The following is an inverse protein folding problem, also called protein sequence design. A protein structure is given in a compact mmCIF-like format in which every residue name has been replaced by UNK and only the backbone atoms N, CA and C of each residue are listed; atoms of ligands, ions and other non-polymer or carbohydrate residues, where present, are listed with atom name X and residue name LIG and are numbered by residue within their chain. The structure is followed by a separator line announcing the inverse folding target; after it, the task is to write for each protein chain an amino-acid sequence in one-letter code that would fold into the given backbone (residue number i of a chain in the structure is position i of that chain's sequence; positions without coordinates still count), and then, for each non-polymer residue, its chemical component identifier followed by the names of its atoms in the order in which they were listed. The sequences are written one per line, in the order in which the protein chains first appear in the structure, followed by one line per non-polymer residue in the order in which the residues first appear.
data_IF_455746196859
#
_entry.id   IF_455746196859
#
_cell.length_a   1.000
_cell.length_b   1.000
_cell.length_c   1.000
_cell.angle_alpha   90.00
_cell.angle_beta   90.00
_cell.angle_gamma   90.00
#
_symmetry.space_group_name_H-M   'P 1'
#
loop_
_entity.id
_entity.type
_entity.pdbx_description
1 polymer ?
#
# COMPACT_ATOMS: atom_id res chain seq x y z
N UNK A 1 33.27 2.71 2.03
CA UNK A 1 31.81 2.85 1.79
C UNK A 1 30.94 3.33 3.04
N UNK A 2 30.71 4.68 2.35
CA UNK A 2 29.57 5.32 3.24
C UNK A 2 28.17 4.65 3.25
N UNK A 3 28.48 4.15 4.78
CA UNK A 3 26.85 3.44 5.45
C UNK A 3 25.97 4.56 5.25
N UNK A 4 25.14 4.52 4.46
CA UNK A 4 23.81 5.34 4.29
C UNK A 4 22.98 5.47 5.06
N UNK A 5 23.11 6.80 5.95
CA UNK A 5 22.46 7.17 7.04
C UNK A 5 20.71 6.86 6.87
N UNK A 6 20.41 5.88 7.39
CA UNK A 6 18.55 5.50 7.29
C UNK A 6 18.22 6.72 7.62
N UNK A 7 17.01 6.82 6.65
CA UNK A 7 15.91 7.96 7.00
C UNK A 7 15.47 8.38 8.35
N UNK A 8 15.37 7.06 9.45
CA UNK A 8 14.99 7.53 10.58
C UNK A 8 15.86 8.16 11.29
N UNK A 9 17.22 8.31 10.82
CA UNK A 9 18.12 8.93 11.45
C UNK A 9 18.39 10.17 11.01
N UNK A 10 17.90 10.58 9.60
CA UNK A 10 17.37 11.86 9.42
C UNK A 10 16.48 12.77 9.81
N UNK A 11 15.29 11.82 9.75
CA UNK A 11 13.88 12.41 10.56
C UNK A 11 14.18 13.02 11.81
N UNK A 12 14.83 11.81 13.24
CA UNK A 12 14.90 12.12 13.95
C UNK A 12 16.16 13.17 14.27
N UNK A 13 17.31 13.77 13.41
CA UNK A 13 18.55 14.46 13.51
C UNK A 13 17.98 15.56 12.88
N UNK A 14 16.66 15.60 12.22
CA UNK A 14 16.31 17.16 11.93
C UNK A 14 15.70 17.96 12.64
N UNK A 15 16.31 19.64 12.09
CA UNK A 15 16.49 20.59 13.00
C UNK A 15 15.03 21.31 13.43
N UNK A 16 14.22 21.94 14.36
CA UNK A 16 12.92 22.15 14.74
C UNK A 16 12.77 23.35 13.77
N UNK A 17 11.65 23.93 13.46
CA UNK A 17 11.05 24.14 12.62
C UNK A 17 11.42 24.11 11.50
N UNK A 18 12.14 22.80 10.91
CA UNK A 18 12.17 22.60 9.04
C UNK A 18 10.33 22.33 8.47
N UNK A 19 9.82 21.65 9.38
CA UNK A 19 8.08 21.24 8.70
C UNK A 19 7.50 21.06 10.09
N UNK A 20 6.00 21.69 10.17
CA UNK A 20 5.35 21.36 11.31
C UNK A 20 4.81 19.76 11.60
N UNK A 21 4.40 19.45 10.31
CA UNK A 21 4.50 17.56 10.78
C UNK A 21 5.01 17.15 10.92
N UNK A 22 6.65 17.37 10.76
CA UNK A 22 8.14 16.95 10.98
C UNK A 22 8.11 16.81 12.54
N UNK A 23 7.99 18.34 13.03
CA UNK A 23 8.19 18.52 14.66
C UNK A 23 6.78 17.93 15.45
N UNK A 24 5.63 17.27 14.95
CA UNK A 24 4.18 16.75 15.59
C UNK A 24 5.47 15.04 15.33
N UNK A 25 5.17 14.92 14.67
CA UNK A 25 5.80 13.11 14.28
C UNK A 25 6.92 12.93 15.17
N UNK A 26 8.38 13.35 15.39
CA UNK A 26 9.51 14.14 16.21
C UNK A 26 8.60 13.88 17.39
N UNK A 27 7.77 15.01 18.21
CA UNK A 27 7.49 15.01 19.32
C UNK A 27 6.07 13.12 20.09
N UNK A 28 5.66 13.21 19.25
CA UNK A 28 4.80 12.10 19.24
C UNK A 28 5.99 10.61 19.26
N UNK A 29 6.61 10.72 18.45
CA UNK A 29 7.91 9.97 18.15
C UNK A 29 8.76 9.35 19.93
N UNK A 30 9.04 10.67 20.20
CA UNK A 30 10.02 10.89 21.27
C UNK A 30 8.76 10.80 22.77
N UNK A 31 7.72 10.85 22.81
CA UNK A 31 6.43 10.46 24.07
C UNK A 31 6.10 8.86 24.00
N UNK A 32 6.29 8.48 22.95
CA UNK A 32 6.30 6.85 22.66
C UNK A 32 7.01 5.91 22.82
N UNK A 33 8.44 6.12 22.47
CA UNK A 33 9.62 5.49 22.38
C UNK A 33 9.59 4.83 23.56
N UNK A 34 9.42 5.12 24.34
CA UNK A 34 10.01 4.39 25.89
C UNK A 34 9.07 2.96 26.18
N UNK A 35 7.76 3.41 25.52
CA UNK A 35 7.10 2.26 25.50
C UNK A 35 6.54 1.37 24.53
N UNK A 36 7.53 1.58 23.27
CA UNK A 36 7.79 0.35 22.50
C UNK A 36 8.78 -0.73 22.69
N UNK A 37 8.00 -2.11 22.59
CA UNK A 37 8.72 -3.13 23.11
C UNK A 37 8.54 -3.34 24.88
N UNK A 38 7.98 -2.39 25.41
CA UNK A 38 7.50 -2.88 26.67
C UNK A 38 5.85 -3.56 26.75
N UNK A 39 4.83 -2.34 26.18
CA UNK A 39 3.72 -2.97 25.79
C UNK A 39 3.61 -3.57 24.20
N UNK A 40 2.35 -4.33 23.90
CA UNK A 40 2.41 -4.98 22.45
C UNK A 40 2.59 -3.47 21.51
N UNK A 41 3.66 -4.18 20.35
CA UNK A 41 3.64 -2.90 19.46
C UNK A 41 2.68 -2.56 18.40
N UNK A 42 1.24 -3.53 18.43
CA UNK A 42 0.09 -2.54 18.04
C UNK A 42 -0.44 -1.92 18.91
N UNK A 43 -0.45 -1.64 19.69
CA UNK A 43 -0.97 -0.73 20.86
C UNK A 43 0.33 0.58 21.03
N UNK A 44 1.02 0.26 20.72
CA UNK A 44 2.16 2.08 20.52
C UNK A 44 2.15 2.38 19.54
N UNK A 45 1.90 1.53 18.23
CA UNK A 45 1.65 1.89 16.84
C UNK A 45 0.68 2.74 17.00
N UNK A 46 -0.89 1.66 17.15
CA UNK A 46 -2.33 2.52 17.64
C UNK A 46 -2.15 3.76 17.97
N UNK A 47 -1.45 4.14 19.19
CA UNK A 47 -1.65 5.73 20.07
C UNK A 47 -0.80 6.61 18.93
N UNK A 48 0.31 5.96 18.12
CA UNK A 48 1.17 6.97 17.66
C UNK A 48 0.30 7.25 16.48
N UNK A 49 -0.15 6.41 15.37
CA UNK A 49 -1.10 6.59 14.38
C UNK A 49 -2.78 7.46 14.94
N UNK A 50 -3.05 7.71 15.98
CA UNK A 50 -4.23 8.48 16.31
C UNK A 50 -3.63 9.52 17.03
N UNK A 51 -2.45 9.90 17.25
CA UNK A 51 -1.70 11.35 17.91
C UNK A 51 -1.69 11.91 16.51
N UNK A 52 -1.30 11.68 15.24
CA UNK A 52 -0.94 12.02 14.37
C UNK A 52 -1.80 12.32 13.55
N UNK A 53 -3.36 12.19 13.58
CA UNK A 53 -4.81 11.90 13.46
C UNK A 53 -4.28 11.19 11.61
N UNK A 54 -4.15 9.88 12.23
CA UNK A 54 -3.80 9.13 11.24
C UNK A 54 -5.46 8.41 10.64
N UNK A 55 -5.93 8.03 11.59
CA UNK A 55 -7.48 7.81 11.41
C UNK A 55 -8.13 8.59 10.21
N UNK A 56 -8.35 9.78 10.60
CA UNK A 56 -8.62 10.83 9.74
C UNK A 56 -8.13 10.99 8.07
N UNK A 57 -6.75 10.93 7.95
CA UNK A 57 -6.17 11.03 6.56
C UNK A 57 -6.05 9.90 6.06
N UNK A 58 -6.39 8.94 6.67
CA UNK A 58 -6.43 7.27 5.63
C UNK A 58 -8.47 7.55 5.80
N UNK A 59 -8.99 8.32 6.16
CA UNK A 59 -10.14 8.30 6.19
C UNK A 59 -10.71 9.13 4.71
N UNK A 60 -9.87 10.36 4.74
CA UNK A 60 -10.14 11.19 3.42
C UNK A 60 -9.09 10.57 2.30
N UNK A 61 -7.98 9.69 2.19
CA UNK A 61 -7.12 9.13 0.80
C UNK A 61 -7.92 7.99 0.72
N UNK A 62 -8.59 7.05 1.55
CA UNK A 62 -9.20 5.51 1.20
C UNK A 62 -10.41 5.55 1.56
N UNK A 63 -11.10 6.04 2.27
CA UNK A 63 -12.60 6.44 2.69
C UNK A 63 -12.95 5.26 4.18
N UNK A 64 -13.27 4.56 4.86
CA UNK A 64 -13.68 3.93 5.62
C UNK A 64 -13.00 2.09 5.70
N UNK A 65 -13.37 1.31 4.32
CA UNK A 65 -12.43 0.54 3.51
C UNK A 65 -10.98 0.73 4.16
N UNK A 66 -10.34 1.71 3.82
CA UNK A 66 -8.65 2.12 4.13
C UNK A 66 -9.03 1.91 5.60
N UNK A 67 -9.28 2.53 6.78
CA UNK A 67 -9.14 2.63 7.81
C UNK A 67 -9.65 1.23 8.93
N UNK A 68 -10.77 0.89 8.23
CA UNK A 68 -11.11 -0.95 8.40
C UNK A 68 -10.08 -1.82 7.94
N UNK A 69 -8.36 -1.16 6.85
CA UNK A 69 -7.72 -2.08 6.58
C UNK A 69 -6.72 -1.60 7.46
N UNK A 70 -6.44 -0.70 7.85
CA UNK A 70 -5.18 -0.18 9.09
C UNK A 70 -5.62 -0.76 10.22
N UNK A 71 -6.77 -0.70 10.48
CA UNK A 71 -7.32 -1.40 11.84
C UNK A 71 -6.62 -3.13 12.07
N UNK A 72 -7.17 -3.83 10.39
CA UNK A 72 -6.76 -5.14 10.25
C UNK A 72 -5.60 -5.27 10.47
N UNK A 73 -4.32 -4.64 9.86
CA UNK A 73 -3.05 -4.33 9.85
C UNK A 73 -2.80 -4.22 11.70
N UNK A 74 -3.20 -3.65 12.54
CA UNK A 74 -3.26 -3.87 13.59
C UNK A 74 -3.85 -5.01 14.61
N UNK A 75 -4.59 -5.72 14.28
CA UNK A 75 -4.78 -6.93 14.60
C UNK A 75 -3.64 -8.19 14.11
N UNK A 76 -3.25 -7.96 12.87
CA UNK A 76 -2.49 -8.85 12.63
C UNK A 76 -1.40 -8.83 13.57
N UNK A 77 -0.72 -7.00 13.77
CA UNK A 77 0.59 -7.07 14.84
C UNK A 77 0.28 -7.81 16.12
N UNK A 78 -0.92 -7.41 16.73
CA UNK A 78 -0.93 -7.85 17.95
C UNK A 78 -0.92 -9.79 17.84
N UNK A 79 -1.30 -10.13 17.21
CA UNK A 79 -0.83 -11.92 16.59
C UNK A 79 0.48 -12.00 16.89
N UNK A 80 1.43 -10.72 16.70
CA UNK A 80 2.94 -11.57 16.65
C UNK A 80 3.27 -11.76 18.16
N UNK A 81 4.40 -11.79 17.95
CA UNK A 81 5.44 -12.17 19.32
C UNK A 81 5.96 -11.02 19.77
N UNK A 82 5.73 -10.57 21.06
CA UNK A 82 6.14 -9.53 21.72
C UNK A 82 7.67 -9.98 22.18
N UNK A 83 8.29 -8.57 22.29
CA UNK A 83 9.90 -8.51 22.83
C UNK A 83 10.33 -8.14 21.42
N UNK A 84 11.47 -8.66 20.89
CA UNK A 84 12.25 -8.21 19.70
C UNK A 84 11.61 -8.02 19.06
N UNK A 85 11.56 -6.51 18.33
CA UNK A 85 11.13 -5.97 17.19
C UNK A 85 11.63 -6.55 15.59
N UNK A 86 12.68 -7.20 15.69
CA UNK A 86 13.45 -8.10 14.65
C UNK A 86 11.95 -9.33 14.53
N UNK A 87 12.25 -10.26 15.25
CA UNK A 87 10.94 -11.21 15.54
C UNK A 87 9.70 -11.23 15.06
N UNK A 88 9.02 -10.05 15.74
CA UNK A 88 7.68 -9.23 15.74
C UNK A 88 7.41 -8.77 13.90
N UNK A 89 8.42 -8.12 13.49
CA UNK A 89 8.70 -8.34 12.29
C UNK A 89 8.50 -8.97 11.38
N UNK A 90 9.30 -9.83 11.28
CA UNK A 90 9.14 -10.89 10.67
C UNK A 90 8.37 -12.08 10.53
N UNK A 91 7.76 -12.19 11.94
CA UNK A 91 6.37 -12.68 11.97
C UNK A 91 5.41 -11.84 11.05
N UNK A 92 5.23 -11.01 11.59
CA UNK A 92 4.18 -10.15 10.22
C UNK A 92 4.33 -9.98 8.90
N UNK A 93 5.67 -10.07 8.64
CA UNK A 93 5.78 -10.44 7.18
C UNK A 93 5.53 -11.41 6.80
N UNK A 94 5.41 -12.72 7.48
CA UNK A 94 4.71 -13.92 7.26
C UNK A 94 3.37 -13.99 7.13
N UNK A 95 2.79 -12.89 8.28
CA UNK A 95 1.09 -13.14 8.20
C UNK A 95 0.58 -12.42 7.14
N UNK A 96 1.03 -11.60 6.75
CA UNK A 96 0.82 -10.53 5.77
C UNK A 96 0.78 -10.85 4.36
N UNK A 97 1.60 -11.71 4.13
CA UNK A 97 1.61 -12.80 3.08
C UNK A 97 0.90 -14.21 2.45
N UNK A 98 -0.17 -14.46 3.87
CA UNK A 98 -0.94 -15.17 4.06
C UNK A 98 -2.18 -14.65 4.09
N UNK A 99 -2.27 -13.50 4.35
CA UNK A 99 -3.39 -12.80 4.71
C UNK A 99 -4.42 -12.39 3.36
N UNK A 100 -5.25 -13.33 3.16
CA UNK A 100 -5.95 -12.59 1.92
C UNK A 100 -6.78 -11.45 2.26
N UNK A 101 -6.65 -10.08 1.70
CA UNK A 101 -7.80 -9.40 1.60
C UNK A 101 -9.17 -9.25 0.84
N UNK A 102 -10.03 -9.89 1.55
CA UNK A 102 -11.39 -9.82 0.10
C UNK A 102 -11.54 -9.06 -0.31
N UNK A 103 -12.10 -8.90 -1.70
CA UNK A 103 -12.15 -8.00 -2.64
C UNK A 103 -13.46 -7.00 -1.64
N UNK A 104 -13.03 -5.89 -1.95
CA UNK A 104 -13.80 -4.38 -1.47
C UNK A 104 -15.89 -4.87 -1.98
N UNK A 105 -16.23 -5.21 -0.65
CA UNK A 105 -17.96 -5.36 -0.89
C UNK A 105 -18.69 -4.12 -2.05
N UNK A 106 -18.26 -2.95 -2.27
CA UNK A 106 -18.36 -2.46 -2.52
C UNK A 106 -17.90 -2.40 -4.31
N UNK A 107 -16.72 -3.18 -4.36
CA UNK A 107 -16.76 -3.54 -5.80
C UNK A 107 -18.12 -4.55 -6.73
N UNK A 108 -18.57 -4.76 -6.18
CA UNK A 108 -19.47 -5.73 -6.52
C UNK A 108 -20.53 -4.24 -7.60
N UNK A 109 -21.02 -3.54 -6.98
CA UNK A 109 -21.39 -2.01 -7.32
C UNK A 109 -20.75 -0.90 -8.90
N UNK A 110 -19.25 -1.93 -8.85
CA UNK A 110 -17.79 -1.43 -9.91
C UNK A 110 -19.16 -1.54 -11.22
N UNK A 111 -19.12 -0.85 -11.82
CA UNK A 111 -19.47 -1.31 -13.54
C UNK A 111 -18.29 -1.98 -14.47
N UNK A 112 -16.76 -1.97 -13.27
CA UNK A 112 -16.00 -2.74 -14.31
C UNK A 112 -15.33 -4.11 -12.73
N UNK A 113 -15.69 -5.00 -13.28
CA UNK A 113 -15.18 -6.37 -12.90
C UNK A 113 -13.94 -6.93 -13.41
N UNK A 114 -13.17 -6.80 -12.76
CA UNK A 114 -11.30 -7.63 -12.85
C UNK A 114 -11.12 -8.89 -12.16
N UNK A 115 -11.40 -9.86 -13.68
CA UNK A 115 -11.29 -11.14 -13.11
C UNK A 115 -9.94 -11.68 -13.51
N UNK A 116 -9.35 -13.24 -13.01
CA UNK A 116 -8.68 -13.76 -13.58
C UNK A 116 -9.09 -14.55 -15.15
N UNK A 117 -8.53 -15.16 -15.99
CA UNK A 117 -9.15 -15.82 -17.40
C UNK A 117 -10.02 -17.30 -16.50
N UNK A 118 -8.93 -17.88 -15.59
CA UNK A 118 -10.09 -18.88 -14.97
C UNK A 118 -11.74 -18.56 -14.40
N UNK A 119 -11.25 -16.95 -13.71
CA UNK A 119 -12.91 -16.77 -13.45
C UNK A 119 -13.53 -16.82 -14.43
N UNK A 120 -13.35 -16.24 -15.83
CA UNK A 120 -13.86 -15.57 -16.48
C UNK A 120 -14.77 -16.45 -17.37
N UNK A 121 -14.42 -17.61 -17.25
CA UNK A 121 -14.78 -18.91 -18.21
C UNK A 121 -16.00 -19.32 -17.91
N UNK A 122 -16.85 -19.33 -18.96
CA UNK A 122 -18.44 -19.90 -18.78
C UNK A 122 -19.11 -18.16 -18.91
N UNK A 123 -18.70 -17.15 -18.76
CA UNK A 123 -18.91 -16.01 -18.56
C UNK A 123 -19.33 -14.72 -20.00
N UNK A 124 -20.37 -14.48 -19.92
CA UNK A 124 -20.32 -13.53 -21.13
C UNK A 124 -20.31 -12.26 -20.52
N UNK A 125 -19.78 -11.14 -21.35
CA UNK A 125 -19.98 -9.53 -21.20
C UNK A 125 -19.38 -9.12 -22.57
N UNK A 126 -19.97 -8.01 -22.51
CA UNK A 126 -20.61 -6.99 -23.71
C UNK A 126 -19.04 -6.35 -24.06
N UNK A 127 -18.33 -5.97 -23.21
CA UNK A 127 -16.36 -5.42 -23.39
C UNK A 127 -15.88 -5.80 -22.86
N UNK A 128 -15.12 -6.94 -23.57
CA UNK A 128 -13.72 -7.24 -22.32
C UNK A 128 -12.16 -6.64 -22.74
N UNK A 129 -11.80 -6.63 -21.80
CA UNK A 129 -10.30 -5.81 -22.05
C UNK A 129 -9.28 -6.90 -21.11
N UNK A 130 -8.33 -7.31 -22.04
CA UNK A 130 -7.02 -8.39 -21.66
C UNK A 130 -6.17 -7.61 -21.56
N UNK A 131 -5.49 -7.68 -20.06
CA UNK A 131 -4.07 -7.13 -20.09
C UNK A 131 -2.79 -8.14 -19.79
N UNK A 132 -1.70 -7.64 -19.96
CA UNK A 132 -0.50 -8.30 -19.38
C UNK A 132 -0.48 -9.64 -20.35
N UNK A 133 -0.74 -9.65 -21.91
CA UNK A 133 -0.98 -10.22 -22.73
C UNK A 133 0.84 -10.75 -23.08
N UNK A 134 1.47 -9.90 -22.91
CA UNK A 134 3.06 -9.52 -22.80
C UNK A 134 3.53 -10.08 -22.01
N UNK A 135 3.54 -10.51 -20.33
CA UNK A 135 3.96 -11.01 -19.81
C UNK A 135 4.38 -12.76 -19.81
N UNK A 136 5.17 -12.60 -19.38
CA UNK A 136 6.21 -14.26 -19.20
C UNK A 136 6.00 -14.54 -18.03
N UNK A 137 4.98 -15.67 -17.58
CA UNK A 137 4.44 -15.89 -16.28
C UNK A 137 5.70 -16.95 -15.72
N UNK A 138 6.82 -17.35 -16.61
CA UNK A 138 7.81 -17.85 -16.26
C UNK A 138 9.01 -17.17 -15.59
N UNK A 139 9.10 -15.90 -16.43
CA UNK A 139 10.41 -15.29 -16.05
C UNK A 139 10.19 -14.15 -15.21
N UNK A 140 8.45 -13.61 -15.18
CA UNK A 140 7.87 -12.41 -14.43
C UNK A 140 8.65 -11.36 -14.81
N UNK A 141 8.63 -11.52 -16.43
CA UNK A 141 9.23 -10.43 -17.02
C UNK A 141 8.31 -10.00 -18.30
N UNK A 142 8.33 -8.59 -18.94
CA UNK A 142 7.54 -8.64 -20.11
C UNK A 142 8.37 -9.05 -21.03
N UNK A 143 7.77 -9.93 -22.43
CA UNK A 143 8.32 -10.37 -23.43
C UNK A 143 8.58 -9.67 -24.42
N UNK A 144 9.38 -9.00 -24.34
CA UNK A 144 10.24 -8.40 -25.48
C UNK A 144 10.48 -6.66 -24.75
N UNK A 145 11.20 -5.70 -25.51
CA UNK A 145 10.96 -4.21 -25.18
C UNK A 145 9.87 -3.74 -25.73
N UNK A 146 8.57 -3.94 -25.47
CA UNK A 146 7.34 -3.90 -26.11
C UNK A 146 6.74 -2.66 -25.45
N UNK A 147 6.86 -1.69 -26.25
CA UNK A 147 6.21 -0.49 -24.98
C UNK A 147 4.62 -0.63 -24.63
N UNK A 148 4.70 -0.46 -23.65
CA UNK A 148 2.95 -0.73 -23.12
C UNK A 148 2.19 -0.62 -24.19
N UNK A 149 1.14 -0.88 -24.31
CA UNK A 149 0.04 -0.84 -25.64
C UNK A 149 -0.91 0.50 -24.60
N UNK A 150 -0.64 0.63 -23.35
CA UNK A 150 -1.79 1.95 -22.30
C UNK A 150 -0.27 1.89 -21.31
N UNK A 151 -0.19 3.03 -21.36
CA UNK A 151 0.57 3.66 -19.87
C UNK A 151 -0.82 4.35 -19.41
N UNK A 152 -0.68 4.12 -18.33
CA UNK A 152 -1.63 4.31 -17.01
C UNK A 152 -0.66 5.26 -15.73
N UNK A 153 -0.42 6.54 -16.12
CA UNK A 153 0.06 7.55 -14.86
C UNK A 153 -1.01 7.87 -13.74
N UNK A 154 -1.09 7.67 -12.13
CA UNK A 154 -2.22 8.71 -11.60
C UNK A 154 -0.95 10.42 -11.59
N UNK A 155 -2.04 10.85 -11.85
CA UNK A 155 -2.00 12.85 -11.61
C UNK A 155 -1.66 12.87 -10.40
N UNK A 156 -1.08 13.67 -9.63
CA UNK A 156 -0.77 14.12 -8.26
C UNK A 156 -2.11 14.90 -8.47
N UNK A 157 -3.22 14.80 -7.54
CA UNK A 157 -3.84 15.74 -6.79
C UNK A 157 -4.84 15.09 -6.51
N UNK A 158 -5.94 15.84 -5.38
CA UNK A 158 -7.02 14.87 -5.07
C UNK A 158 -8.11 14.07 -5.34
N UNK A 159 -7.89 14.38 -6.85
CA UNK A 159 -9.01 13.86 -8.09
C UNK A 159 -7.99 12.28 -8.04
N UNK A 160 -8.99 11.51 -8.57
CA UNK A 160 -8.40 9.87 -8.61
C UNK A 160 -8.37 10.21 -10.31
N UNK A 161 -8.01 10.97 -10.70
CA UNK A 161 -7.58 11.43 -12.26
C UNK A 161 -6.34 10.34 -13.05
N UNK A 162 -6.55 9.11 -13.98
CA UNK A 162 -5.49 8.47 -14.03
C UNK A 162 -5.37 9.21 -16.01
N UNK A 163 -4.06 9.59 -16.43
CA UNK A 163 -3.82 9.98 -17.50
C UNK A 163 -3.49 8.64 -18.59
N UNK A 164 -4.07 8.02 -19.79
CA UNK A 164 -4.50 6.99 -20.00
C UNK A 164 -3.71 7.59 -21.73
N UNK A 165 -2.27 6.98 -21.70
CA UNK A 165 -1.60 6.99 -23.48
C UNK A 165 -1.92 5.80 -23.90
N UNK A 166 -2.24 5.80 -25.10
CA UNK A 166 -1.93 4.86 -25.76
C UNK A 166 -1.09 4.67 -26.75
N UNK A 167 -0.41 3.91 -26.97
CA UNK A 167 0.41 3.57 -28.58
C UNK A 167 -0.09 4.03 -29.66
N UNK A 168 0.11 4.75 -30.14
CA UNK A 168 -0.16 4.78 -31.71
C UNK A 168 -0.63 3.11 -32.52
N UNK A 169 -1.54 3.18 -33.02
CA UNK A 169 -2.18 1.71 -33.23
C UNK A 169 -1.26 1.52 -34.78
N UNK A 170 -0.63 0.64 -35.09
CA UNK A 170 0.22 0.28 -36.25
C UNK A 170 -0.56 -0.62 -37.14
N UNK A 171 -1.90 -0.26 -37.17
CA UNK A 171 -2.30 -0.66 -37.97
C UNK A 171 -1.97 -0.10 -39.85
N UNK A 172 -1.61 -1.00 -40.27
CA UNK A 172 -1.45 -0.99 -41.61
C UNK A 172 -1.54 -1.79 -42.64
N UNK A 173 -2.57 -2.55 -43.55
CA UNK A 173 -2.28 -3.05 -44.15
C UNK A 173 -3.49 -4.17 -43.73
#
# INVERSE_FOLDING_TARGET
PEQGSFWSAKILAAKPDLHQDLERWQKVYQALQPDCGREPYAATLQRFWEALDGPAAIAQLAGAAGVSNSLRFLDLLDQCPQGRGEETLAALEGLLQNTYTPPDPCAAFSPITMLTIHKAKGLEFDHVFSVGLDYDPRTRQPRGAQKAAFLMDRLPGKERSYLAAGATDRTTS
#
